data_IF_731062144121
#
_entry.id   IF_731062144121
#
_cell.length_a   1.000
_cell.length_b   1.000
_cell.length_c   1.000
_cell.angle_alpha   90.00
_cell.angle_beta   90.00
_cell.angle_gamma   90.00
#
_symmetry.space_group_name_H-M   'P 1'
#
loop_
_entity.id
_entity.type
_entity.pdbx_description
1 polymer ?
#
# COMPACT_ATOMS: atom_id res chain seq x y z
N UNK A 1 12.82 -2.58 -4.69
CA UNK A 1 11.60 -3.88 -4.10
C UNK A 1 10.36 -3.33 -5.13
N UNK A 2 9.65 -4.88 -5.48
CA UNK A 2 8.41 -4.38 -5.89
C UNK A 2 7.09 -4.54 -4.81
N UNK A 3 5.86 -4.28 -5.80
CA UNK A 3 4.83 -4.48 -4.94
C UNK A 3 4.30 -5.14 -4.17
N UNK A 4 4.76 -6.35 -4.73
CA UNK A 4 4.57 -7.94 -4.40
C UNK A 4 5.35 -8.29 -3.27
N UNK A 5 6.58 -8.06 -3.07
CA UNK A 5 7.66 -7.79 -1.93
C UNK A 5 7.44 -6.78 -1.16
N UNK A 6 6.65 -5.79 -1.24
CA UNK A 6 6.08 -4.97 0.30
C UNK A 6 4.82 -5.85 0.87
N UNK A 7 3.96 -6.98 -0.45
CA UNK A 7 3.04 -7.85 0.59
C UNK A 7 3.23 -8.46 1.64
N UNK A 8 4.31 -9.25 1.29
CA UNK A 8 5.42 -9.98 1.48
C UNK A 8 5.92 -9.58 3.10
N UNK A 9 6.06 -8.77 3.04
CA UNK A 9 6.75 -7.96 4.18
C UNK A 9 5.76 -7.20 5.53
N UNK A 10 4.81 -7.25 4.82
CA UNK A 10 3.47 -6.73 5.73
C UNK A 10 2.86 -7.84 6.34
N UNK A 11 3.05 -8.82 5.69
CA UNK A 11 2.25 -10.67 6.53
C UNK A 11 3.12 -10.79 7.24
N UNK A 12 5.13 -10.85 6.99
CA UNK A 12 5.78 -11.57 8.00
C UNK A 12 6.12 -10.10 9.40
N UNK A 13 5.55 -9.16 9.04
CA UNK A 13 5.96 -7.87 10.52
C UNK A 13 4.50 -6.74 10.56
N UNK A 14 4.07 -6.94 11.64
CA UNK A 14 3.05 -6.06 12.13
C UNK A 14 2.92 -4.88 12.17
N UNK A 15 4.75 -4.59 12.53
CA UNK A 15 4.79 -3.12 12.71
C UNK A 15 4.76 -2.33 11.28
N UNK A 16 5.60 -3.15 10.29
CA UNK A 16 5.45 -2.71 9.22
C UNK A 16 4.27 -2.38 8.43
N UNK A 17 3.61 -3.53 8.42
CA UNK A 17 1.66 -3.27 7.82
C UNK A 17 1.13 -2.33 8.74
N UNK A 18 0.85 -1.62 9.70
CA UNK A 18 0.92 -1.48 11.09
C UNK A 18 1.31 0.27 10.05
N UNK A 19 2.12 0.34 9.96
CA UNK A 19 3.10 1.53 9.25
C UNK A 19 2.38 1.98 7.71
N UNK A 20 2.36 0.64 6.70
CA UNK A 20 1.97 1.19 5.49
C UNK A 20 0.41 1.05 5.42
N UNK A 21 -0.57 0.89 6.51
CA UNK A 21 -1.80 1.30 6.66
C UNK A 21 -2.01 2.19 7.05
N UNK A 22 -1.58 2.86 7.91
CA UNK A 22 -1.24 4.34 8.41
C UNK A 22 -0.67 5.49 7.60
N UNK A 23 0.73 5.20 7.04
CA UNK A 23 0.99 6.18 6.20
C UNK A 23 1.53 5.56 4.43
N UNK A 24 0.71 5.17 3.63
CA UNK A 24 1.23 4.45 2.82
C UNK A 24 2.26 4.76 1.66
N UNK A 25 1.81 5.99 1.85
CA UNK A 25 2.46 7.06 0.62
C UNK A 25 4.30 6.80 1.44
N UNK A 26 4.50 7.71 2.67
CA UNK A 26 5.99 7.31 3.52
C UNK A 26 6.45 6.02 3.43
N UNK A 27 5.82 4.80 3.79
CA UNK A 27 6.14 3.84 3.53
C UNK A 27 6.62 3.32 2.20
N UNK A 28 6.41 3.39 1.21
CA UNK A 28 6.47 3.25 -0.37
C UNK A 28 7.48 4.07 -0.78
N UNK A 29 7.40 5.40 -0.64
CA UNK A 29 8.31 6.31 -1.20
C UNK A 29 10.12 5.67 0.00
N UNK A 30 10.37 5.15 1.18
CA UNK A 30 11.12 5.11 1.96
C UNK A 30 11.76 3.56 1.08
N UNK A 31 10.64 2.55 1.29
CA UNK A 31 10.99 0.91 0.81
C UNK A 31 11.28 0.66 -0.76
N UNK A 32 10.71 1.97 -1.51
CA UNK A 32 11.27 2.05 -2.96
C UNK A 32 12.30 2.59 -3.53
N UNK A 33 12.91 3.89 -2.25
CA UNK A 33 13.77 4.67 -2.49
C UNK A 33 13.30 6.10 -3.42
N UNK A 34 12.21 6.17 -3.74
CA UNK A 34 11.69 7.10 -4.66
C UNK A 34 11.16 8.12 -4.14
N UNK A 35 10.86 9.35 -4.44
CA UNK A 35 9.54 10.36 -3.51
C UNK A 35 8.38 10.24 -5.18
N UNK A 36 7.48 9.78 -4.84
CA UNK A 36 6.18 9.90 -6.00
C UNK A 36 5.80 11.55 -6.17
N UNK A 37 5.34 11.50 -7.41
CA UNK A 37 4.24 13.20 -7.16
C UNK A 37 3.54 13.33 -6.34
N UNK A 38 3.62 14.32 -6.26
CA UNK A 38 2.38 15.17 -5.22
C UNK A 38 0.86 15.05 -5.27
N UNK A 39 0.88 14.47 -6.42
CA UNK A 39 -1.16 14.46 -7.14
C UNK A 39 -1.06 12.75 -6.96
N UNK A 40 -0.05 11.78 -6.42
CA UNK A 40 -0.88 10.59 -6.27
C UNK A 40 -0.81 10.41 -4.98
N UNK A 41 -2.12 9.76 -5.10
CA UNK A 41 -2.70 9.13 -3.29
C UNK A 41 -2.41 7.75 -3.50
N UNK A 42 -2.20 7.27 -2.04
CA UNK A 42 -1.75 5.89 -2.17
C UNK A 42 -2.91 5.27 -0.92
N UNK A 43 -4.05 4.35 -1.45
CA UNK A 43 -4.83 3.57 -0.81
C UNK A 43 -3.99 2.20 -0.18
N UNK A 44 -4.28 1.95 0.91
CA UNK A 44 -3.91 0.14 1.29
C UNK A 44 -4.90 0.11 1.92
N UNK A 45 -5.61 -1.28 1.65
CA UNK A 45 -6.72 -1.59 2.33
C UNK A 45 -6.67 -2.98 3.11
N UNK A 46 -6.81 -3.65 3.86
CA UNK A 46 -6.73 -5.02 4.32
C UNK A 46 -8.11 -5.67 3.85
N UNK A 47 -7.57 -6.51 2.64
CA UNK A 47 -8.63 -7.72 3.20
C UNK A 47 -9.07 -8.54 4.10
N UNK A 48 -10.31 -8.86 4.82
CA UNK A 48 -10.53 -9.87 5.12
C UNK A 48 -11.18 -11.15 4.75
N UNK A 49 -11.59 -12.36 5.15
CA UNK A 49 -12.49 -12.91 4.98
C UNK A 49 -13.96 -12.43 4.55
N UNK A 50 -14.57 -11.46 4.91
CA UNK A 50 -15.58 -10.64 5.07
C UNK A 50 -15.54 -9.76 3.99
N UNK A 51 -14.54 -9.18 3.61
CA UNK A 51 -14.58 -7.93 3.05
C UNK A 51 -14.54 -8.20 1.65
N UNK A 52 -14.98 -7.41 0.33
CA UNK A 52 -14.78 -7.45 -1.01
C UNK A 52 -14.13 -5.78 -1.50
N UNK A 53 -13.59 -5.79 -2.14
CA UNK A 53 -13.08 -4.53 -2.51
C UNK A 53 -12.97 -4.52 -4.06
N UNK A 54 -13.65 -3.63 -4.41
CA UNK A 54 -13.93 -2.89 -5.80
C UNK A 54 -12.94 -1.95 -5.92
N UNK A 55 -12.21 -1.64 -7.56
CA UNK A 55 -11.73 -0.81 -8.04
C UNK A 55 -12.24 -0.29 -9.39
N UNK A 56 -12.87 0.53 -9.27
CA UNK A 56 -13.42 1.29 -10.30
C UNK A 56 -12.59 2.23 -11.04
N UNK A 57 -11.97 1.78 -12.20
CA UNK A 57 -11.19 3.08 -13.01
C UNK A 57 -12.53 4.04 -13.58
N UNK A 58 -11.52 5.31 -13.76
CA UNK A 58 -11.90 6.25 -14.48
C UNK A 58 -12.38 6.34 -15.70
N UNK A 59 -13.44 7.17 -15.68
CA UNK A 59 -14.35 6.72 -16.85
C UNK A 59 -13.53 7.57 -18.34
N UNK A 60 -12.78 6.48 -19.51
CA UNK A 60 -12.18 6.85 -20.31
C UNK A 60 -12.09 8.05 -20.88
#
# INVERSE_FOLDING_TARGET
MDVQALIRKAWDDESFKNALLRDPRAVVEKELGVKLPEEIEIFVHEQTPHTIHLILPQKP
#
